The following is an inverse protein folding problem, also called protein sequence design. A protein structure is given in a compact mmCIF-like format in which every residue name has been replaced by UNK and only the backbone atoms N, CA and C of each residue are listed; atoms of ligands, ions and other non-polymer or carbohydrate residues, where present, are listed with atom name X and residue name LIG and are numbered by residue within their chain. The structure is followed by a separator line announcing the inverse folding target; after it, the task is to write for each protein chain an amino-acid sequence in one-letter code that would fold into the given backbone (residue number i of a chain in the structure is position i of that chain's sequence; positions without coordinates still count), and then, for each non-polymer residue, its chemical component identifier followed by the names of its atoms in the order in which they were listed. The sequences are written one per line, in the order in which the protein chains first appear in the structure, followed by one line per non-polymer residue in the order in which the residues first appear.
data_IF_064015743872
#
_entry.id   IF_064015743872
#
_cell.length_a   1.000
_cell.length_b   1.000
_cell.length_c   1.000
_cell.angle_alpha   90.00
_cell.angle_beta   90.00
_cell.angle_gamma   90.00
#
_symmetry.space_group_name_H-M   'P 1'
#
loop_
_entity.id
_entity.type
_entity.pdbx_description
1 polymer ?
#
# COMPACT_ATOMS: atom_id res chain seq x y z
N UNK A 1 -17.99 14.47 -1.50
CA UNK A 1 -17.11 15.36 -1.08
C UNK A 1 -15.60 15.06 -0.54
N UNK A 2 -14.95 15.95 -0.44
CA UNK A 2 -13.62 15.97 -0.11
C UNK A 2 -13.62 15.65 1.36
N UNK A 3 -12.56 14.54 2.25
CA UNK A 3 -12.57 13.82 3.05
C UNK A 3 -11.77 14.85 3.95
N UNK A 4 -11.20 15.61 3.55
CA UNK A 4 -9.40 16.04 4.50
C UNK A 4 -8.33 15.64 4.26
N UNK A 5 -8.56 14.89 4.13
CA UNK A 5 -7.48 13.60 3.69
C UNK A 5 -6.94 13.11 2.02
N UNK A 6 -5.93 13.97 1.46
CA UNK A 6 -5.65 13.49 0.24
C UNK A 6 -5.48 12.13 -0.58
N UNK A 7 -4.87 11.64 0.33
CA UNK A 7 -4.43 10.53 0.39
C UNK A 7 -5.48 9.09 0.34
N UNK A 8 -6.45 9.79 1.19
CA UNK A 8 -8.13 9.07 1.23
C UNK A 8 -8.68 9.04 0.00
N UNK A 9 -8.73 10.56 -0.51
CA UNK A 9 -9.41 10.86 -1.30
C UNK A 9 -8.75 10.30 -2.79
N UNK A 10 -7.58 10.31 -2.82
CA UNK A 10 -7.02 9.86 -3.71
C UNK A 10 -7.52 7.92 -4.21
N UNK A 11 -7.91 7.44 -3.20
CA UNK A 11 -8.25 6.00 -3.21
C UNK A 11 -9.45 5.90 -3.14
N UNK A 12 -10.20 6.87 -2.62
CA UNK A 12 -11.43 6.56 -3.30
C UNK A 12 -12.24 6.98 -4.15
N UNK A 13 -11.06 7.41 -5.04
CA UNK A 13 -11.52 8.29 -6.76
C UNK A 13 -11.74 9.88 -6.85
N UNK A 14 -11.40 10.51 -6.03
CA UNK A 14 -11.81 11.50 -6.15
C UNK A 14 -12.29 12.58 -4.58
N UNK A 15 -13.03 11.21 -4.16
CA UNK A 15 -13.67 11.60 -2.55
C UNK A 15 -14.50 10.82 -2.17
N UNK A 16 -15.18 11.21 -0.95
CA UNK A 16 -16.69 10.45 -0.31
C UNK A 16 -17.55 10.71 -1.41
N UNK A 17 -18.12 9.85 -1.68
CA UNK A 17 -19.37 9.53 -2.54
C UNK A 17 -20.88 10.20 -1.52
N UNK A 18 -21.61 10.20 -1.43
CA UNK A 18 -22.74 10.60 -0.82
C UNK A 18 -23.75 8.98 -1.14
N UNK A 19 -23.89 8.60 -0.12
CA UNK A 19 -24.86 7.44 -0.09
C UNK A 19 -24.09 6.22 -0.59
N UNK A 20 -22.87 6.33 -0.06
CA UNK A 20 -21.81 5.14 -0.74
C UNK A 20 -21.69 4.06 0.81
N UNK A 21 -21.53 2.85 0.26
CA UNK A 21 -20.98 2.06 1.66
C UNK A 21 -19.48 1.74 1.56
N UNK A 22 -18.77 2.35 1.85
CA UNK A 22 -17.14 2.08 2.18
C UNK A 22 -16.67 1.36 3.21
N UNK A 23 -15.97 -0.37 3.13
CA UNK A 23 -15.68 -0.63 3.70
C UNK A 23 -14.08 -0.57 4.07
N UNK A 24 -13.75 -0.43 5.41
CA UNK A 24 -12.02 -0.50 5.29
C UNK A 24 -11.59 -1.80 6.35
N UNK A 25 -10.81 -2.54 5.64
CA UNK A 25 -10.33 -3.87 6.18
C UNK A 25 -8.75 -3.72 6.50
N UNK A 26 -8.32 -4.00 7.91
CA UNK A 26 -7.01 -4.72 7.45
C UNK A 26 -6.56 -5.08 9.44
N UNK A 27 -5.45 -5.39 8.86
CA UNK A 27 -4.78 -5.50 10.97
C UNK A 27 -4.89 -4.36 12.13
N UNK A 28 -5.61 -5.52 13.45
CA UNK A 28 -5.74 -4.48 14.51
C UNK A 28 -4.41 -3.80 14.62
N UNK A 29 -4.97 -2.82 15.29
CA UNK A 29 -3.81 -1.98 15.54
C UNK A 29 -3.06 -0.88 14.35
N UNK A 30 -3.40 -1.10 12.62
CA UNK A 30 -3.10 -0.57 11.62
C UNK A 30 -2.83 0.92 11.58
N UNK A 31 -4.05 1.64 12.45
CA UNK A 31 -4.64 2.89 12.31
C UNK A 31 -5.93 2.84 11.23
N UNK A 32 -6.67 2.01 11.28
CA UNK A 32 -7.81 2.30 10.92
C UNK A 32 -9.19 3.15 11.23
N UNK A 33 -9.27 2.87 12.58
CA UNK A 33 -9.62 3.84 13.43
C UNK A 33 -9.15 4.97 13.61
N UNK A 34 -8.05 5.41 13.19
CA UNK A 34 -6.90 6.89 13.72
C UNK A 34 -7.51 7.47 12.58
N UNK A 35 -7.29 7.19 11.08
CA UNK A 35 -7.59 7.00 9.67
C UNK A 35 -9.23 8.20 9.60
N UNK A 36 -10.15 7.15 10.04
CA UNK A 36 -11.39 7.59 10.07
C UNK A 36 -11.63 8.37 10.63
N UNK A 37 -11.19 8.57 12.16
CA UNK A 37 -11.25 9.76 13.26
C UNK A 37 -11.29 10.98 12.82
N UNK A 38 -9.66 11.28 12.09
CA UNK A 38 -9.03 12.48 10.99
C UNK A 38 -9.88 12.62 10.00
N UNK A 39 -10.49 12.01 9.58
CA UNK A 39 -11.09 11.85 8.04
C UNK A 39 -12.68 12.51 8.36
N UNK A 40 -13.22 12.04 9.91
CA UNK A 40 -14.18 12.29 10.40
C UNK A 40 -14.54 13.84 10.95
N UNK A 41 -13.72 14.17 11.30
CA UNK A 41 -13.47 15.63 11.80
C UNK A 41 -13.15 16.30 10.77
N UNK A 42 -12.60 15.90 10.05
CA UNK A 42 -11.98 17.06 8.61
C UNK A 42 -13.91 17.07 7.71
N UNK A 43 -14.98 16.04 7.89
CA UNK A 43 -15.91 16.17 7.23
C UNK A 43 -16.86 16.94 8.02
N UNK A 44 -16.64 16.85 9.22
CA UNK A 44 -17.49 17.60 10.28
C UNK A 44 -17.42 18.63 9.79
N UNK A 45 -16.19 19.29 9.88
CA UNK A 45 -16.16 20.80 9.31
C UNK A 45 -16.49 21.70 7.95
N UNK A 46 -16.53 20.65 7.04
CA UNK A 46 -16.98 21.06 5.50
C UNK A 46 -18.20 20.48 4.92
N UNK A 47 -18.29 19.34 5.59
CA UNK A 47 -19.76 18.64 4.83
C UNK A 47 -21.08 18.67 5.66
N UNK A 48 -20.82 19.04 7.18
CA UNK A 48 -22.15 18.88 8.15
C UNK A 48 -21.94 17.53 8.97
N UNK A 49 -22.74 17.45 9.74
CA UNK A 49 -23.01 15.96 11.11
C UNK A 49 -22.10 14.84 10.60
N UNK A 50 -21.16 14.81 10.86
CA UNK A 50 -20.43 13.26 10.93
C UNK A 50 -20.78 12.90 12.55
N UNK A 51 -21.53 11.29 12.86
CA UNK A 51 -21.99 10.49 13.75
C UNK A 51 -21.22 8.87 13.78
N UNK A 52 -19.74 9.59 14.53
CA UNK A 52 -18.91 7.75 14.46
C UNK A 52 -19.45 7.69 15.92
N UNK A 53 -19.97 6.05 15.60
CA UNK A 53 -20.31 4.58 16.39
C UNK A 53 -18.78 3.93 16.57
N UNK A 54 -18.75 3.35 18.04
CA UNK A 54 -17.83 3.37 18.32
C UNK A 54 -18.66 2.01 19.28
N UNK A 55 -17.99 0.65 18.82
CA UNK A 55 -18.35 -0.49 19.26
C UNK A 55 -17.68 -0.77 20.20
N UNK A 56 -16.46 -0.39 20.24
CA UNK A 56 -14.83 -1.26 21.12
C UNK A 56 -14.71 -0.44 22.52
N UNK A 57 -14.71 1.39 21.59
CA UNK A 57 -14.19 1.90 22.74
C UNK A 57 -15.60 2.67 23.61
N UNK A 58 -15.55 3.25 24.59
CA UNK A 58 -16.65 4.29 25.15
C UNK A 58 -16.01 5.42 24.69
N UNK A 59 -17.27 6.22 24.60
CA UNK A 59 -17.55 7.95 23.97
C UNK A 59 -16.04 9.03 24.77
N UNK A 60 -15.91 8.20 25.72
CA UNK A 60 -14.74 9.38 26.43
C UNK A 60 -13.44 9.13 26.03
N UNK A 61 -13.12 7.79 25.86
CA UNK A 61 -11.66 7.26 25.27
C UNK A 61 -11.63 7.22 23.22
N UNK A 62 -12.44 7.79 22.57
CA UNK A 62 -12.78 8.10 21.62
C UNK A 62 -12.47 9.60 21.48
N UNK A 63 -13.05 10.24 22.71
CA UNK A 63 -12.86 11.41 22.57
C UNK A 63 -11.19 12.29 23.40
N UNK A 64 -11.01 11.06 24.32
CA UNK A 64 -9.46 11.50 24.22
C UNK A 64 -8.55 11.38 23.19
N UNK A 65 -8.54 10.55 22.63
CA UNK A 65 -8.13 10.31 21.11
C UNK A 65 -8.12 11.29 20.22
N UNK A 66 -9.11 11.81 20.57
CA UNK A 66 -9.52 13.33 19.56
C UNK A 66 -8.92 14.47 19.47
N UNK A 67 -8.90 14.31 21.03
CA UNK A 67 -7.95 15.82 21.58
C UNK A 67 -6.78 15.50 21.68
N UNK A 68 -5.92 14.28 21.75
CA UNK A 68 -4.27 14.03 21.53
C UNK A 68 -4.23 14.15 20.29
N UNK A 69 -4.99 14.24 19.33
CA UNK A 69 -4.75 13.78 18.07
C UNK A 69 -5.25 15.62 17.29
N UNK A 70 -5.12 16.06 18.53
CA UNK A 70 -5.74 17.56 18.27
C UNK A 70 -6.89 18.21 16.80
N UNK A 71 -8.10 17.10 17.14
CA UNK A 71 -9.13 17.00 16.18
C UNK A 71 -10.27 17.99 16.77
N UNK A 72 -10.58 19.05 16.84
CA UNK A 72 -11.23 19.44 17.15
C UNK A 72 -12.61 20.16 15.96
N UNK A 73 -13.93 19.06 16.26
CA UNK A 73 -14.92 20.11 15.32
C UNK A 73 -16.44 19.79 16.19
N UNK A 74 -17.66 20.41 16.12
CA UNK A 74 -18.40 20.86 16.68
C UNK A 74 -19.62 19.93 16.20
N UNK A 75 -19.35 19.39 15.28
CA UNK A 75 -20.80 18.30 14.12
C UNK A 75 -19.76 17.17 14.34
N UNK A 76 -18.50 16.31 14.94
CA UNK A 76 -18.46 15.60 15.25
C UNK A 76 -19.32 15.26 16.42
N UNK A 77 -20.22 14.28 15.87
CA UNK A 77 -20.92 13.35 17.09
C UNK A 77 -19.93 11.84 17.22
N UNK A 78 -20.13 11.74 18.69
CA UNK A 78 -19.54 10.59 19.01
C UNK A 78 -20.59 8.99 19.86
N UNK A 79 -20.75 8.12 19.43
CA UNK A 79 -22.02 7.57 20.02
C UNK A 79 -21.08 6.54 20.18
N UNK A 80 -21.32 5.38 21.65
CA UNK A 80 -20.83 4.30 21.70
C UNK A 80 -21.98 3.40 22.25
N UNK A 81 -22.48 2.98 21.02
CA UNK A 81 -23.57 1.92 20.75
C UNK A 81 -23.26 0.54 19.90
N UNK A 82 -23.89 -0.55 20.58
CA UNK A 82 -23.30 -1.96 19.57
C UNK A 82 -24.45 -2.23 18.87
N UNK A 83 -26.45 -2.23 18.98
CA UNK A 83 -27.22 -2.51 18.79
C UNK A 83 -27.60 -1.75 17.64
N UNK A 84 -27.88 -1.93 16.35
CA UNK A 84 -28.19 -1.19 15.05
C UNK A 84 -29.37 -0.59 15.36
N UNK A 85 -30.39 -0.95 15.90
CA UNK A 85 -31.60 -0.52 15.87
C UNK A 85 -31.28 1.08 16.58
N UNK A 86 -30.68 1.13 17.52
CA UNK A 86 -30.17 2.14 18.22
C UNK A 86 -29.15 3.26 17.12
N UNK A 87 -28.44 2.72 16.68
CA UNK A 87 -27.70 3.19 15.57
C UNK A 87 -28.61 4.18 14.75
N UNK A 88 -29.40 3.73 14.38
CA UNK A 88 -30.44 3.64 13.22
C UNK A 88 -31.48 4.93 13.40
N UNK A 89 -31.99 4.82 15.48
CA UNK A 89 -32.60 6.23 15.92
C UNK A 89 -31.87 6.97 15.73
N UNK A 90 -30.29 6.78 16.15
CA UNK A 90 -29.47 8.30 16.40
C UNK A 90 -29.30 8.85 15.21
N UNK A 91 -28.73 7.78 13.96
CA UNK A 91 -28.98 8.60 13.08
C UNK A 91 -30.27 9.37 12.41
N UNK A 92 -31.42 8.66 12.61
CA UNK A 92 -32.67 9.20 12.23
C UNK A 92 -32.96 11.11 13.04
N UNK A 93 -32.46 10.80 14.37
CA UNK A 93 -32.72 12.16 14.95
C UNK A 93 -31.18 13.36 14.90
N UNK A 94 -29.84 12.90 14.46
CA UNK A 94 -29.00 13.49 14.20
C UNK A 94 -29.15 13.61 12.18
N UNK A 95 -29.20 13.36 11.63
CA UNK A 95 -29.20 13.53 10.37
C UNK A 95 -28.06 13.18 9.72
N UNK A 96 -26.54 12.62 10.00
CA UNK A 96 -25.39 13.04 9.42
C UNK A 96 -25.19 13.05 8.33
N UNK A 97 -24.59 13.50 7.43
CA UNK A 97 -23.98 13.27 6.15
C UNK A 97 -22.60 12.01 5.94
N UNK A 98 -22.17 11.87 6.80
CA UNK A 98 -21.36 10.82 6.97
C UNK A 98 -21.84 10.08 8.55
N UNK A 99 -21.47 8.84 8.27
CA UNK A 99 -21.70 7.96 9.77
C UNK A 99 -20.70 6.93 9.20
N UNK A 100 -20.05 6.68 10.46
CA UNK A 100 -18.57 5.82 10.90
C UNK A 100 -19.10 4.87 11.82
N UNK A 101 -19.02 3.53 11.11
CA UNK A 101 -19.33 2.17 12.14
C UNK A 101 -17.88 1.41 12.21
N UNK A 102 -17.33 1.69 13.55
CA UNK A 102 -15.88 1.11 14.73
C UNK A 102 -16.18 0.32 15.83
N UNK A 103 -16.01 -1.16 14.99
CA UNK A 103 -16.24 -1.66 14.10
C UNK A 103 -17.24 -2.50 13.76
N UNK A 104 -17.77 -2.76 12.72
CA UNK A 104 -18.89 -3.68 11.77
C UNK A 104 -19.26 -5.32 12.59
N UNK A 105 -18.12 -5.84 13.10
CA UNK A 105 -18.09 -6.91 13.90
C UNK A 105 -18.81 -6.92 15.77
N UNK A 106 -18.71 -5.68 16.25
CA UNK A 106 -19.37 -5.39 17.55
C UNK A 106 -20.87 -4.86 17.19
N UNK A 107 -21.41 -5.08 16.03
CA UNK A 107 -22.64 -4.37 15.54
C UNK A 107 -23.77 -5.34 15.79
N UNK A 108 -24.67 -5.50 16.17
CA UNK A 108 -25.32 -6.64 16.34
C UNK A 108 -27.42 -6.00 15.97
N UNK A 109 -27.90 -6.90 15.38
CA UNK A 109 -29.02 -6.68 15.64
C UNK A 109 -30.12 -7.84 16.60
N UNK A 110 -30.78 -6.87 17.21
CA UNK A 110 -31.69 -7.49 18.66
C UNK A 110 -32.53 -9.05 18.37
N UNK A 111 -33.05 -9.07 16.90
CA UNK A 111 -33.95 -10.04 16.18
C UNK A 111 -32.56 -11.55 16.21
N UNK A 112 -32.01 -11.19 15.71
CA UNK A 112 -30.98 -12.17 15.50
C UNK A 112 -30.33 -13.54 16.89
N UNK A 113 -30.91 -14.46 16.76
CA UNK A 113 -29.99 -15.16 17.49
C UNK A 113 -28.77 -15.35 17.72
N UNK A 114 -27.98 -15.22 16.76
CA UNK A 114 -26.54 -15.32 16.29
C UNK A 114 -25.82 -13.88 17.37
N UNK A 115 -24.68 -14.97 17.67
CA UNK A 115 -23.76 -13.72 18.54
C UNK A 115 -23.52 -12.57 17.27
N UNK A 116 -23.12 -11.49 18.23
CA UNK A 116 -22.43 -10.06 17.62
C UNK A 116 -21.14 -11.01 16.83
N UNK A 117 -20.49 -10.25 15.32
CA UNK A 117 -18.99 -11.17 15.02
C UNK A 117 -19.35 -12.23 13.91
N UNK A 118 -21.06 -12.75 14.42
CA UNK A 118 -20.93 -14.34 13.61
C UNK A 118 -21.13 -13.57 11.66
N UNK A 119 -21.25 -14.31 10.79
CA UNK A 119 -21.15 -13.81 9.58
C UNK A 119 -22.84 -13.55 9.07
N UNK A 120 -23.81 -14.05 9.83
CA UNK A 120 -24.74 -13.89 9.93
C UNK A 120 -25.49 -12.54 10.23
N UNK A 121 -24.85 -11.99 11.37
CA UNK A 121 -24.76 -10.43 12.16
C UNK A 121 -24.40 -9.54 11.49
N UNK A 122 -22.98 -9.70 10.73
CA UNK A 122 -22.26 -9.42 9.99
C UNK A 122 -22.92 -8.98 8.74
N UNK A 123 -23.63 -9.45 8.12
CA UNK A 123 -23.97 -9.62 6.86
C UNK A 123 -25.43 -8.54 6.67
N UNK A 124 -26.16 -9.44 7.58
CA UNK A 124 -27.51 -8.30 8.06
C UNK A 124 -27.68 -6.73 8.58
N UNK A 125 -27.01 -6.66 9.43
CA UNK A 125 -26.10 -5.45 9.66
C UNK A 125 -25.34 -4.58 8.64
N UNK A 126 -24.40 -5.50 7.89
CA UNK A 126 -23.88 -4.34 6.59
C UNK A 126 -24.95 -4.53 5.54
N UNK A 127 -26.05 -4.85 5.21
CA UNK A 127 -27.26 -5.03 4.03
C UNK A 127 -28.31 -3.66 4.75
N UNK A 128 -28.88 -4.02 6.26
CA UNK A 128 -29.30 -2.66 6.66
C UNK A 128 -28.84 -1.35 6.72
N UNK A 129 -27.73 -1.27 6.86
CA UNK A 129 -26.71 0.04 6.78
C UNK A 129 -26.29 0.79 5.26
N UNK A 130 -26.08 -0.78 4.21
CA UNK A 130 -26.36 -0.14 2.98
C UNK A 130 -28.05 0.37 2.53
N UNK A 131 -28.91 0.08 3.27
CA UNK A 131 -30.18 0.20 2.34
C UNK A 131 -30.08 1.68 3.43
N UNK A 132 -29.70 1.90 4.25
CA UNK A 132 -29.84 3.31 5.06
C UNK A 132 -29.20 4.13 4.41
N UNK A 133 -27.57 3.51 3.93
CA UNK A 133 -26.77 4.97 2.90
C UNK A 133 -27.91 5.21 1.56
N UNK A 134 -28.14 4.31 1.05
CA UNK A 134 -29.53 4.60 -0.38
C UNK A 134 -29.98 5.31 0.06
N UNK A 135 -30.81 5.04 0.99
CA UNK A 135 -32.12 5.84 1.11
C UNK A 135 -32.21 7.27 1.61
N UNK A 136 -31.33 7.50 2.82
CA UNK A 136 -31.14 8.61 3.09
C UNK A 136 -29.92 9.56 2.10
N UNK A 137 -28.92 8.87 1.45
CA UNK A 137 -27.88 9.11 0.75
C UNK A 137 -26.52 9.79 1.56
N UNK A 138 -26.50 9.10 2.50
CA UNK A 138 -25.77 9.33 3.79
C UNK A 138 -24.17 8.33 3.50
N UNK A 139 -23.21 8.87 3.37
CA UNK A 139 -21.85 8.18 2.89
C UNK A 139 -21.48 6.90 4.68
N UNK A 140 -21.30 6.08 4.59
CA UNK A 140 -21.15 4.99 5.27
C UNK A 140 -20.05 4.63 5.36
N UNK A 141 -19.11 4.46 6.16
CA UNK A 141 -17.61 3.57 6.38
C UNK A 141 -18.02 2.75 7.77
N UNK A 142 -17.52 1.46 7.20
CA UNK A 142 -17.72 0.29 8.29
C UNK A 142 -15.71 -0.02 8.33
N UNK A 143 -15.71 0.05 9.38
CA UNK A 143 -14.38 -0.25 10.41
C UNK A 143 -14.59 -1.95 10.05
N UNK A 144 -13.55 -2.90 9.56
CA UNK A 144 -13.43 -4.33 9.64
C UNK A 144 -12.05 -4.79 10.21
N UNK A 145 -11.30 -5.99 10.95
CA UNK A 145 -11.26 -6.73 11.19
C UNK A 145 -10.56 -7.75 10.63
N UNK A 146 -9.20 -7.87 9.60
CA UNK A 146 -9.12 -9.21 9.04
C UNK A 146 -8.40 -10.02 10.35
N UNK A 147 -9.34 -11.26 10.33
CA UNK A 147 -9.04 -12.25 11.43
C UNK A 147 -7.83 -13.66 10.54
N UNK A 148 -6.73 -13.66 11.32
CA UNK A 148 -6.36 -15.16 11.04
C UNK A 148 -7.13 -15.81 11.30
N UNK A 149 -8.28 -16.21 12.02
CA UNK A 149 -8.53 -17.74 12.43
C UNK A 149 -10.33 -17.40 12.59
N UNK A 150 -10.69 -17.61 11.54
CA UNK A 150 -12.23 -17.85 11.44
C UNK A 150 -13.26 -18.18 12.64
N UNK A 151 -12.92 -17.41 13.42
CA UNK A 151 -13.87 -17.30 14.59
C UNK A 151 -15.06 -15.97 13.90
N UNK A 152 -14.20 -14.86 13.89
CA UNK A 152 -15.50 -13.55 13.52
C UNK A 152 -15.64 -13.83 12.17
N UNK A 153 -16.74 -12.88 11.46
CA UNK A 153 -16.32 -12.71 9.73
C UNK A 153 -15.91 -11.64 9.10
N UNK A 154 -14.90 -11.96 8.82
CA UNK A 154 -14.05 -10.92 8.36
C UNK A 154 -14.63 -9.61 7.04
N UNK A 155 -13.75 -8.59 6.89
CA UNK A 155 -14.39 -8.30 5.68
C UNK A 155 -15.11 -8.57 4.36
N UNK A 156 -14.45 -10.05 4.19
CA UNK A 156 -14.55 -10.51 2.64
C UNK A 156 -15.99 -11.19 2.90
N UNK A 157 -16.82 -11.27 4.06
CA UNK A 157 -18.91 -10.94 3.67
C UNK A 157 -19.32 -9.85 3.51
N UNK A 158 -18.40 -9.14 3.44
CA UNK A 158 -19.50 -7.46 3.07
C UNK A 158 -18.50 -7.26 1.68
N UNK A 159 -17.81 -7.47 1.34
CA UNK A 159 -17.04 -6.99 0.00
C UNK A 159 -17.92 -7.12 -1.34
N UNK A 160 -18.80 -8.06 -1.30
CA UNK A 160 -19.92 -7.96 -2.17
C UNK A 160 -21.45 -7.25 -1.82
N UNK A 161 -21.18 -7.00 -0.77
CA UNK A 161 -22.47 -5.33 -0.46
C UNK A 161 -21.57 -4.21 -0.53
N UNK A 162 -20.75 -4.30 -0.13
CA UNK A 162 -20.07 -2.55 0.01
C UNK A 162 -19.92 -2.23 -1.61
N UNK A 163 -19.48 -0.83 -1.60
CA UNK A 163 -19.60 0.12 -3.11
C UNK A 163 -18.13 -0.03 -3.14
N UNK A 164 -17.44 0.07 -2.28
CA UNK A 164 -15.90 0.47 -2.30
C UNK A 164 -15.67 -0.53 -0.82
N UNK A 165 -13.89 -1.40 -1.43
CA UNK A 165 -13.57 -2.58 -0.29
C UNK A 165 -12.37 -0.89 -0.18
N UNK A 166 -11.77 -0.69 0.80
CA UNK A 166 -9.82 -0.47 0.82
C UNK A 166 -9.42 -1.38 2.03
N UNK A 167 -8.67 -1.64 1.72
CA UNK A 167 -7.40 -2.32 2.74
C UNK A 167 -6.37 -1.78 2.98
N UNK A 168 -6.52 -1.36 4.68
CA UNK A 168 -5.16 -0.69 5.17
C UNK A 168 -4.10 -1.86 5.97
N UNK A 169 -2.63 -1.78 4.63
CA UNK A 169 -1.86 -3.24 4.72
C UNK A 169 -0.36 -1.65 5.04
N UNK A 170 0.40 -3.09 5.80
CA UNK A 170 1.43 -2.57 6.81
C UNK A 170 2.08 -3.31 7.80
N UNK A 171 3.32 -3.21 7.60
CA UNK A 171 4.20 -3.94 8.74
C UNK A 171 4.06 -3.54 10.53
N UNK A 172 3.94 -4.07 11.43
CA UNK A 172 3.88 -3.10 12.74
C UNK A 172 4.68 -2.20 12.84
N UNK A 173 6.25 -2.34 12.52
CA UNK A 173 7.43 -1.48 12.78
C UNK A 173 7.88 -1.19 11.59
N UNK A 174 7.18 -0.96 10.52
CA UNK A 174 7.28 0.02 9.46
C UNK A 174 6.67 1.41 9.68
N UNK A 175 7.78 2.60 9.25
CA UNK A 175 7.09 3.75 9.63
C UNK A 175 5.74 4.59 8.64
N UNK A 176 5.40 3.37 7.67
CA UNK A 176 4.61 3.77 6.59
C UNK A 176 3.83 3.33 6.75
N UNK A 177 1.96 3.39 6.13
CA UNK A 177 1.15 2.57 5.64
C UNK A 177 0.45 2.51 4.41
N UNK A 178 0.10 1.65 4.28
CA UNK A 178 -0.78 1.62 2.60
C UNK A 178 -2.09 1.22 2.35
N UNK A 179 -2.95 2.37 1.88
CA UNK A 179 -4.46 2.19 1.65
C UNK A 179 -4.50 2.05 0.17
N UNK A 180 -4.96 0.78 -0.09
CA UNK A 180 -5.08 -0.06 -1.40
C UNK A 180 -6.71 -0.33 -1.60
N UNK A 181 -7.08 0.43 -2.73
CA UNK A 181 -8.31 0.27 -3.48
C UNK A 181 -8.06 -1.35 -3.74
N UNK A 182 -9.36 -2.59 -3.31
CA UNK A 182 -9.35 -3.56 -3.77
C UNK A 182 -10.45 -4.14 -4.35
N UNK A 183 -11.90 -2.94 -4.26
CA UNK A 183 -12.45 -2.81 -4.97
C UNK A 183 -13.05 -1.03 -4.67
N UNK A 184 -13.90 -0.50 -6.02
CA UNK A 184 -13.88 0.40 -6.17
C UNK A 184 -15.15 0.97 -7.52
N UNK A 185 -16.47 0.83 -6.88
CA UNK A 185 -17.41 1.49 -7.69
C UNK A 185 -17.51 2.64 -8.52
N UNK A 186 -16.69 3.65 -8.27
CA UNK A 186 -16.85 5.11 -8.30
C UNK A 186 -15.07 5.63 -8.79
N UNK A 187 -13.98 5.05 -9.04
CA UNK A 187 -13.18 5.01 -9.43
C UNK A 187 -12.05 3.94 -9.23
N UNK A 188 -10.30 3.93 -9.95
CA UNK A 188 -9.80 3.17 -10.44
C UNK A 188 -9.85 2.13 -8.69
N UNK A 189 -9.72 0.75 -9.01
CA UNK A 189 -8.44 -0.21 -7.95
C UNK A 189 -7.35 0.03 -7.49
N UNK A 190 -6.54 1.02 -9.12
CA UNK A 190 -5.22 0.80 -9.13
C UNK A 190 -4.63 1.94 -8.46
N UNK A 191 -5.34 2.72 -7.32
CA UNK A 191 -4.63 3.59 -6.37
C UNK A 191 -4.47 3.53 -5.09
N UNK A 192 -3.42 3.64 -4.80
CA UNK A 192 -2.73 3.67 -3.43
C UNK A 192 -2.65 4.99 -2.49
N UNK A 193 -2.84 5.03 -1.41
CA UNK A 193 -2.64 6.15 -0.52
C UNK A 193 -1.66 5.66 0.69
N UNK A 194 -0.19 6.90 0.98
CA UNK A 194 0.84 6.41 1.43
C UNK A 194 0.63 7.00 2.89
N UNK A 195 0.28 6.57 3.96
CA UNK A 195 0.69 7.42 5.21
C UNK A 195 1.96 7.32 6.44
N UNK A 196 1.94 7.63 6.74
CA UNK A 196 3.16 7.91 8.21
C UNK A 196 2.70 7.87 9.31
N UNK A 197 3.02 6.67 10.32
CA UNK A 197 2.26 7.00 12.35
C UNK A 197 2.96 7.91 12.75
N UNK A 198 2.58 8.85 13.36
CA UNK A 198 3.04 9.55 14.23
C UNK A 198 2.44 9.70 15.35
N UNK A 199 3.13 9.99 16.70
CA UNK A 199 2.78 10.65 17.49
C UNK A 199 0.72 11.36 17.35
N UNK A 200 1.11 12.27 16.91
CA UNK A 200 0.15 13.04 16.06
C UNK A 200 -0.85 12.80 15.07
N UNK A 201 -0.89 10.93 15.03
CA UNK A 201 -1.63 10.55 14.43
C UNK A 201 -0.80 10.24 13.10
N UNK A 202 -2.38 9.46 11.85
CA UNK A 202 -1.70 9.30 10.61
C UNK A 202 -1.42 10.58 9.51
N UNK A 203 0.08 10.88 8.90
CA UNK A 203 0.19 11.97 8.13
C UNK A 203 0.28 11.08 6.89
N UNK A 204 -0.13 12.22 6.09
CA UNK A 204 -0.04 11.71 5.05
C UNK A 204 1.63 11.97 3.95
N UNK A 205 1.72 11.07 2.79
CA UNK A 205 2.94 10.82 2.43
C UNK A 205 2.92 11.39 0.89
N UNK A 206 2.38 12.77 0.35
CA UNK A 206 2.43 12.96 -0.92
C UNK A 206 3.52 13.02 -1.54
N UNK A 207 4.66 12.26 -1.12
CA UNK A 207 6.10 11.93 -2.28
C UNK A 207 6.69 11.07 -1.23
N UNK A 208 6.24 9.69 -1.35
CA UNK A 208 6.35 8.49 -0.98
C UNK A 208 7.78 7.78 -1.57
N UNK A 209 8.41 8.13 -2.56
CA UNK A 209 9.69 7.87 -3.44
C UNK A 209 10.98 8.60 -2.45
N UNK A 210 10.34 9.86 -2.29
CA UNK A 210 11.21 10.51 -1.29
C UNK A 210 11.81 10.38 0.10
N UNK A 211 10.45 9.47 0.71
CA UNK A 211 11.27 9.32 2.00
C UNK A 211 11.35 7.54 1.75
N UNK A 212 11.48 6.81 0.87
CA UNK A 212 12.32 5.63 0.43
C UNK A 212 13.81 5.93 0.87
N UNK A 213 13.62 7.32 0.04
CA UNK A 213 15.77 7.35 -0.91
C UNK A 213 16.06 8.06 0.28
N UNK A 214 15.52 8.56 0.89
CA UNK A 214 16.13 9.51 2.22
C UNK A 214 17.39 9.10 2.99
N UNK A 215 17.90 7.73 2.94
CA UNK A 215 18.53 7.05 3.51
C UNK A 215 19.64 6.42 2.80
N UNK A 216 19.21 6.72 1.65
CA UNK A 216 20.00 5.96 0.74
C UNK A 216 21.78 5.82 0.88
N UNK A 217 22.47 5.15 0.93
CA UNK A 217 24.05 5.05 0.93
C UNK A 217 24.50 5.80 -0.17
N UNK A 218 25.25 6.81 -0.51
CA UNK A 218 25.69 6.97 -1.78
C UNK A 218 27.13 6.23 -2.12
N UNK A 219 27.25 5.96 -3.35
CA UNK A 219 28.54 4.73 -3.21
C UNK A 219 28.94 3.27 -3.23
N UNK A 220 27.78 2.88 -2.35
CA UNK A 220 27.20 1.25 -2.37
C UNK A 220 27.25 0.39 -2.83
N UNK A 221 28.05 -0.54 -3.38
CA UNK A 221 28.11 -1.84 -4.26
C UNK A 221 26.63 -2.32 -3.56
N UNK A 222 25.98 -3.11 -4.62
CA UNK A 222 24.45 -3.67 -3.87
C UNK A 222 23.79 -2.49 -3.85
N UNK A 223 23.22 -1.69 -4.10
CA UNK A 223 22.16 -0.43 -3.58
C UNK A 223 22.21 -0.26 -5.65
N UNK A 224 20.81 -0.40 -5.80
CA UNK A 224 20.03 -0.26 -7.26
C UNK A 224 19.23 0.42 -6.80
N UNK A 225 18.22 1.55 -7.55
CA UNK A 225 17.31 2.21 -7.59
C UNK A 225 16.40 1.80 -8.68
N UNK A 226 15.18 1.39 -8.34
CA UNK A 226 14.19 1.09 -9.31
C UNK A 226 12.82 2.25 -9.34
N UNK A 227 12.41 2.21 -10.35
CA UNK A 227 10.86 2.47 -10.24
C UNK A 227 9.35 1.13 -10.35
N UNK A 228 8.92 1.27 -9.40
CA UNK A 228 7.87 0.54 -9.28
C UNK A 228 7.10 1.29 -9.45
N UNK A 229 6.05 0.17 -9.45
CA UNK A 229 4.34 0.60 -9.92
C UNK A 229 4.00 -0.17 -9.04
N UNK A 230 2.99 0.92 -7.62
CA UNK A 230 1.97 0.19 -7.01
C UNK A 230 0.31 0.79 -7.86
N UNK A 231 -0.13 0.06 -8.65
CA UNK A 231 -1.54 0.44 -9.01
C UNK A 231 -0.99 1.56 -10.10
N UNK A 232 -1.44 2.37 -10.53
CA UNK A 232 -1.08 3.52 -11.23
C UNK A 232 0.31 4.52 -10.66
N UNK A 233 0.77 4.45 -9.41
CA UNK A 233 1.53 5.31 -8.67
C UNK A 233 3.19 5.19 -8.90
N UNK A 234 3.63 5.52 -9.44
CA UNK A 234 4.84 5.70 -9.13
C UNK A 234 5.89 5.76 -8.23
N UNK A 235 6.86 4.27 -7.53
CA UNK A 235 7.50 4.95 -6.43
C UNK A 235 8.86 4.09 -6.55
N UNK A 236 9.84 5.27 -6.69
CA UNK A 236 11.00 4.94 -6.62
C UNK A 236 11.61 3.83 -5.02
N UNK A 237 11.98 2.44 -5.54
CA UNK A 237 12.54 2.13 -4.48
C UNK A 237 13.87 1.62 -4.00
N UNK A 238 14.44 1.47 -3.45
CA UNK A 238 16.07 1.02 -3.73
C UNK A 238 16.03 -0.46 -3.05
N UNK A 239 16.52 -1.24 -3.63
CA UNK A 239 16.34 -2.88 -3.36
C UNK A 239 18.16 -2.96 -4.03
N UNK A 240 18.44 -3.52 -2.10
CA UNK A 240 19.77 -4.08 -1.96
C UNK A 240 20.36 -6.01 -1.92
N UNK A 241 21.55 -5.70 -2.36
CA UNK A 241 21.75 -6.87 -2.38
C UNK A 241 22.96 -7.30 -1.96
N UNK A 242 23.39 -7.90 -0.90
CA UNK A 242 24.70 -9.05 -0.22
C UNK A 242 25.15 -10.01 -0.64
N UNK A 243 26.20 -10.14 -0.97
CA UNK A 243 26.75 -11.15 -1.50
C UNK A 243 28.26 -11.26 -0.89
N UNK A 244 28.12 -12.82 -0.23
CA UNK A 244 29.58 -12.88 0.79
C UNK A 244 30.15 -14.34 0.23
N UNK A 245 31.28 -15.31 0.86
CA UNK A 245 31.22 -16.12 0.66
C UNK A 245 30.68 -16.95 1.26
N UNK A 246 29.86 -18.00 1.65
CA UNK A 246 29.15 -18.88 2.35
C UNK A 246 30.71 -19.81 3.10
N UNK A 247 30.81 -19.29 4.43
CA UNK A 247 31.45 -19.91 5.18
C UNK A 247 31.32 -21.55 5.79
N UNK A 248 30.84 -22.20 5.83
CA UNK A 248 29.83 -23.27 5.98
C UNK A 248 28.79 -23.72 5.69
N UNK A 249 28.34 -25.33 5.51
CA UNK A 249 27.58 -25.64 4.90
C UNK A 249 26.78 -25.19 3.65
N UNK A 250 25.04 -25.19 3.47
CA UNK A 250 24.49 -24.75 2.48
C UNK A 250 24.47 -23.45 2.45
N UNK A 251 24.80 -22.82 1.12
CA UNK A 251 24.73 -20.93 1.35
C UNK A 251 22.92 -20.71 1.69
N UNK A 252 23.30 -19.66 2.14
CA UNK A 252 21.84 -19.20 2.84
C UNK A 252 21.11 -18.39 1.82
N UNK A 253 19.93 -18.00 1.76
CA UNK A 253 19.01 -16.98 0.88
C UNK A 253 18.39 -16.90 1.68
N UNK A 254 18.35 -15.42 2.08
CA UNK A 254 17.68 -14.48 2.84
C UNK A 254 16.87 -12.78 1.96
N UNK A 255 15.44 -13.07 1.94
CA UNK A 255 15.04 -12.38 1.17
C UNK A 255 14.01 -11.56 1.81
N UNK A 256 14.11 -10.53 1.98
CA UNK A 256 13.11 -9.79 2.45
C UNK A 256 11.97 -8.26 1.25
N UNK A 257 10.95 -7.94 1.59
CA UNK A 257 10.60 -7.71 0.76
C UNK A 257 10.15 -7.64 -0.98
N UNK A 258 10.88 -8.72 -1.30
CA UNK A 258 10.77 -9.05 -2.79
C UNK A 258 10.44 -10.46 -2.16
N UNK A 259 9.69 -11.28 -3.90
CA UNK A 259 9.69 -12.80 -3.72
C UNK A 259 10.59 -13.80 -3.57
N UNK A 260 10.45 -14.61 -2.42
CA UNK A 260 11.83 -15.69 -2.39
C UNK A 260 11.90 -16.49 -4.06
N UNK A 261 11.14 -17.19 -4.29
CA UNK A 261 11.81 -17.99 -5.42
C UNK A 261 11.88 -17.34 -6.36
N UNK A 262 11.32 -16.38 -6.80
CA UNK A 262 11.78 -15.05 -7.70
C UNK A 262 13.51 -14.79 -8.14
N UNK A 263 13.51 -14.32 -6.65
CA UNK A 263 14.76 -13.77 -6.56
C UNK A 263 16.00 -15.54 -6.75
N UNK A 264 15.68 -16.47 -6.60
CA UNK A 264 16.46 -17.39 -6.35
C UNK A 264 16.35 -17.99 -7.68
N UNK A 265 15.30 -17.83 -8.75
CA UNK A 265 15.87 -17.53 -9.71
C UNK A 265 16.27 -16.92 -10.87
N UNK A 266 16.68 -15.49 -10.27
CA UNK A 266 17.26 -14.70 -10.87
C UNK A 266 18.89 -14.98 -10.57
N UNK A 267 19.44 -15.14 -9.29
CA UNK A 267 20.25 -15.93 -8.68
C UNK A 267 20.69 -17.06 -10.22
N UNK A 268 20.18 -17.77 -9.86
CA UNK A 268 20.18 -19.21 -11.00
C UNK A 268 20.47 -18.20 -12.62
N UNK A 269 19.93 -17.82 -13.19
CA UNK A 269 20.38 -17.04 -14.06
C UNK A 269 21.22 -16.47 -14.39
N UNK A 270 21.38 -15.46 -13.78
CA UNK A 270 22.93 -14.92 -13.28
C UNK A 270 24.02 -15.43 -13.74
N UNK A 271 24.00 -17.04 -12.58
CA UNK A 271 25.14 -17.62 -12.72
C UNK A 271 25.23 -18.52 -14.22
N UNK A 272 23.94 -18.75 -14.72
CA UNK A 272 24.21 -19.87 -15.96
C UNK A 272 24.74 -18.48 -16.82
N UNK A 273 23.72 -17.63 -17.14
CA UNK A 273 24.24 -16.40 -18.24
C UNK A 273 24.82 -15.70 -18.09
N UNK A 274 25.14 -14.83 -16.83
CA UNK A 274 26.20 -14.12 -16.69
C UNK A 274 27.53 -14.63 -16.30
N UNK A 275 28.13 -15.40 -16.17
CA UNK A 275 29.03 -16.42 -15.11
C UNK A 275 29.21 -15.49 -14.10
N UNK A 276 28.60 -14.97 -12.94
CA UNK A 276 28.83 -15.17 -11.87
C UNK A 276 28.35 -16.06 -11.11
N UNK A 277 29.71 -16.81 -10.33
CA UNK A 277 29.80 -17.59 -9.47
C UNK A 277 28.53 -17.58 -7.91
N UNK A 278 27.56 -18.07 -7.87
CA UNK A 278 26.63 -17.72 -6.49
C UNK A 278 26.50 -18.70 -5.87
N UNK A 279 26.76 -20.20 -6.49
CA UNK A 279 26.70 -21.37 -5.64
C UNK A 279 26.94 -21.40 -4.05
N UNK A 280 28.06 -20.84 -4.12
CA UNK A 280 29.20 -20.61 -2.99
C UNK A 280 29.32 -19.39 -2.38
N UNK A 281 27.89 -18.85 -2.82
CA UNK A 281 27.84 -17.16 -1.77
C UNK A 281 26.87 -17.52 -1.09
N UNK A 282 26.15 -16.72 0.43
CA UNK A 282 25.26 -16.49 0.82
C UNK A 282 24.76 -14.81 0.00
N UNK A 283 23.48 -15.06 -0.61
CA UNK A 283 22.67 -13.80 -0.77
C UNK A 283 21.67 -13.44 -0.20
N UNK A 284 21.51 -12.29 0.44
CA UNK A 284 20.67 -11.46 0.89
C UNK A 284 20.12 -10.33 0.07
N UNK A 285 18.75 -10.07 0.01
CA UNK A 285 18.29 -9.19 -0.97
C UNK A 285 17.03 -8.55 0.06
N UNK A 286 17.09 -7.32 -0.15
CA UNK A 286 16.02 -6.38 0.85
C UNK A 286 16.12 -5.44 0.19
N UNK A 287 14.63 -5.00 0.20
CA UNK A 287 13.83 -3.82 -0.39
C UNK A 287 13.59 -2.68 0.62
N UNK A 288 14.75 -1.50 0.98
CA UNK A 288 15.24 -0.95 1.81
C UNK A 288 13.40 -0.37 2.37
N UNK A 289 13.58 0.69 3.55
CA UNK A 289 12.59 1.15 4.05
C UNK A 289 11.11 0.16 4.37
N UNK A 290 11.64 -1.03 4.06
CA UNK A 290 10.29 -2.09 4.51
C UNK A 290 9.12 -2.10 3.37
N UNK A 291 9.77 -1.35 2.51
CA UNK A 291 8.49 -1.67 1.40
C UNK A 291 8.54 -3.12 0.98
N UNK A 292 7.46 -3.27 -0.22
CA UNK A 292 6.99 -4.94 -0.75
C UNK A 292 7.14 -4.37 -2.44
N UNK A 293 8.08 -5.33 -2.84
CA UNK A 293 8.14 -4.70 -4.72
C UNK A 293 7.87 -6.83 -4.84
N UNK A 294 6.85 -6.99 -5.55
CA UNK A 294 6.26 -8.33 -6.07
C UNK A 294 6.41 -8.15 -7.36
N UNK A 295 6.65 -7.00 -8.46
CA UNK A 295 6.35 -6.81 -9.82
C UNK A 295 7.94 -6.97 -10.52
N UNK A 296 7.65 -8.12 -11.87
CA UNK A 296 8.61 -8.13 -12.27
C UNK A 296 9.75 -7.57 -13.21
N UNK A 297 8.52 -5.90 -12.91
CA UNK A 297 10.07 -4.71 -13.56
C UNK A 297 11.29 -4.74 -12.56
N UNK A 298 11.27 -5.58 -11.08
CA UNK A 298 12.33 -5.52 -10.05
C UNK A 298 13.21 -6.09 -10.67
N UNK A 299 13.07 -7.57 -11.56
CA UNK A 299 13.94 -8.24 -11.95
C UNK A 299 15.60 -7.71 -12.19
N UNK A 300 15.45 -7.01 -12.98
CA UNK A 300 16.66 -6.69 -13.48
C UNK A 300 17.43 -5.39 -12.45
N UNK A 301 16.88 -5.16 -11.90
CA UNK A 301 17.22 -4.19 -10.78
C UNK A 301 17.59 -5.26 -9.38
N UNK A 302 17.11 -6.81 -8.83
CA UNK A 302 17.66 -7.19 -8.04
C UNK A 302 18.85 -7.73 -8.71
N UNK A 303 18.96 -8.50 -10.05
CA UNK A 303 19.98 -9.29 -10.73
C UNK A 303 21.17 -8.25 -10.58
N UNK A 304 20.87 -6.74 -11.08
CA UNK A 304 22.13 -6.01 -11.05
C UNK A 304 22.42 -5.59 -9.60
N UNK A 305 21.89 -5.68 -8.91
CA UNK A 305 22.45 -5.51 -7.16
C UNK A 305 23.01 -6.48 -6.65
N UNK A 306 22.31 -7.99 -6.80
CA UNK A 306 23.64 -8.95 -7.10
C UNK A 306 24.77 -8.89 -7.79
N UNK A 307 24.81 -8.52 -8.64
CA UNK A 307 26.12 -8.68 -9.26
C UNK A 307 27.09 -7.49 -8.76
N UNK A 308 26.87 -6.26 -8.66
CA UNK A 308 27.48 -5.10 -8.15
C UNK A 308 27.94 -5.76 -6.93
N UNK A 309 27.08 -5.98 -5.80
CA UNK A 309 27.65 -6.71 -4.66
C UNK A 309 28.77 -7.77 -4.74
N UNK A 310 28.36 -8.55 -5.67
CA UNK A 310 29.67 -10.10 -6.37
C UNK A 310 30.69 -8.99 -6.52
N UNK A 311 30.79 -8.15 -7.53
CA UNK A 311 32.05 -7.64 -7.96
C UNK A 311 32.54 -6.49 -7.28
N UNK A 312 31.87 -6.07 -5.98
CA UNK A 312 32.30 -4.94 -5.27
C UNK A 312 32.11 -3.52 -6.06
N UNK A 313 30.92 -2.94 -6.73
CA UNK A 313 30.86 -2.54 -7.64
C UNK A 313 29.94 -1.36 -7.88
N UNK A 314 30.08 0.07 -7.50
CA UNK A 314 28.82 0.34 -7.02
C UNK A 314 28.30 0.85 -8.46
N UNK A 315 27.09 1.15 -8.53
CA UNK A 315 26.58 1.89 -9.65
C UNK A 315 26.39 3.52 -9.75
N UNK A 316 26.40 3.88 -10.76
CA UNK A 316 25.98 5.76 -10.65
C UNK A 316 24.81 5.76 -9.36
N UNK A 317 24.98 7.02 -9.21
CA UNK A 317 24.07 7.69 -8.35
C UNK A 317 22.62 8.25 -8.88
N UNK A 318 22.75 8.38 -10.00
CA UNK A 318 21.67 8.92 -10.73
C UNK A 318 21.10 7.91 -11.80
N UNK A 319 21.09 7.04 -11.76
CA UNK A 319 20.75 5.62 -13.06
C UNK A 319 19.66 4.72 -12.01
N UNK A 320 18.61 4.92 -12.66
CA UNK A 320 17.27 3.67 -12.25
C UNK A 320 17.19 2.53 -13.17
N UNK A 321 17.34 1.19 -12.62
CA UNK A 321 16.98 0.13 -13.45
C UNK A 321 16.13 -0.77 -13.52
N UNK A 322 15.31 -0.99 -13.98
CA UNK A 322 13.93 -1.76 -15.08
C UNK A 322 14.28 -2.66 -16.04
N UNK A 323 13.51 -3.85 -15.52
CA UNK A 323 13.41 -4.74 -16.56
C UNK A 323 12.63 -5.80 -15.96
N UNK A 324 12.08 -7.18 -16.54
CA UNK A 324 11.41 -8.32 -16.66
C UNK A 324 12.70 -9.48 -16.93
N UNK A 325 13.52 -10.20 -16.30
CA UNK A 325 14.16 -11.05 -16.78
C UNK A 325 13.78 -12.78 -17.02
N UNK A 326 13.78 -12.95 -18.22
CA UNK A 326 13.48 -14.57 -18.45
C UNK A 326 14.36 -15.47 -18.40
N UNK A 327 13.81 -16.78 -18.50
CA UNK A 327 15.02 -17.86 -17.82
C UNK A 327 16.26 -17.99 -19.26
N UNK A 328 15.84 -17.42 -20.28
CA UNK A 328 17.87 -17.66 -20.94
C UNK A 328 18.04 -16.80 -20.78
N UNK A 329 17.72 -15.21 -20.13
CA UNK A 329 18.54 -14.21 -19.77
C UNK A 329 18.06 -12.68 -20.47
N UNK A 330 17.11 -13.01 -21.40
CA UNK A 330 16.40 -11.73 -21.75
C UNK A 330 15.89 -10.64 -21.10
N UNK A 331 15.91 -9.84 -21.98
CA UNK A 331 15.69 -9.08 -21.03
C UNK A 331 13.96 -8.02 -21.50
N UNK A 332 13.05 -8.65 -20.77
CA UNK A 332 11.65 -8.45 -21.19
C UNK A 332 10.97 -7.02 -20.88
N UNK A 333 9.83 -6.35 -21.65
CA UNK A 333 9.25 -5.22 -21.64
C UNK A 333 8.41 -5.60 -20.47
N UNK A 334 8.51 -4.09 -20.00
CA UNK A 334 7.60 -4.19 -18.66
C UNK A 334 6.79 -2.36 -19.20
N UNK A 335 5.20 -2.49 -18.02
CA UNK A 335 4.04 -1.21 -18.33
C UNK A 335 5.17 -0.25 -17.76
N UNK A 336 4.41 0.82 -18.47
CA UNK A 336 4.07 2.07 -17.52
C UNK A 336 5.82 2.78 -17.84
N UNK A 337 6.59 2.58 -18.71
CA UNK A 337 7.88 3.38 -18.54
C UNK A 337 7.94 4.67 -18.34
N UNK A 338 7.24 5.01 -19.38
CA UNK A 338 7.13 6.43 -19.10
C UNK A 338 6.86 7.02 -17.50
N UNK A 339 5.66 6.77 -17.08
CA UNK A 339 5.27 6.73 -16.07
C UNK A 339 6.76 6.61 -15.06
N UNK A 340 7.14 5.85 -15.09
CA UNK A 340 7.90 5.44 -14.11
C UNK A 340 9.57 6.29 -13.97
N UNK A 341 9.55 6.85 -15.35
CA UNK A 341 10.82 7.67 -15.94
C UNK A 341 10.67 8.82 -15.88
N UNK A 342 9.38 9.35 -15.30
CA UNK A 342 9.06 10.38 -15.13
C UNK A 342 8.95 11.37 -13.79
N UNK A 343 8.64 10.08 -12.78
CA UNK A 343 9.10 9.88 -11.57
C UNK A 343 10.59 9.96 -10.92
N UNK A 344 11.27 9.41 -11.44
CA UNK A 344 12.62 8.79 -11.55
C UNK A 344 13.46 10.79 -11.89
N UNK A 345 13.08 10.72 -13.20
CA UNK A 345 13.42 12.36 -13.53
C UNK A 345 13.22 13.59 -12.52
N UNK A 346 11.68 13.66 -11.87
CA UNK A 346 11.48 14.47 -10.65
C UNK A 346 12.17 14.42 -9.32
N UNK A 347 12.96 13.40 -8.99
CA UNK A 347 13.26 13.33 -8.06
C UNK A 347 15.38 13.18 -8.58
N UNK A 348 15.36 13.41 -9.56
CA UNK A 348 16.80 13.78 -10.04
C UNK A 348 17.53 12.87 -10.37
N UNK A 349 17.08 11.83 -11.14
CA UNK A 349 17.53 10.79 -11.56
C UNK A 349 17.81 11.23 -13.27
N UNK A 350 19.06 11.24 -14.11
CA UNK A 350 19.47 11.69 -15.26
C UNK A 350 19.66 10.56 -16.18
N UNK A 351 20.09 9.15 -15.71
CA UNK A 351 19.65 7.79 -16.28
C UNK A 351 18.88 6.67 -15.94
N UNK A 352 18.38 6.40 -17.06
CA UNK A 352 17.88 4.62 -16.84
C UNK A 352 18.39 3.29 -17.55
N UNK A 353 18.88 1.94 -17.26
CA UNK A 353 18.64 0.96 -17.97
C UNK A 353 17.63 0.04 -17.89
N UNK A 354 16.47 0.17 -19.32
CA UNK A 354 15.45 -0.71 -19.43
C UNK A 354 15.08 -1.24 -20.46
N UNK A 355 14.54 -1.85 -20.60
CA UNK A 355 14.28 -3.29 -21.79
C UNK A 355 14.02 -2.42 -23.06
N UNK A 356 15.26 -2.94 -23.94
CA UNK A 356 14.94 -2.53 -25.26
C UNK A 356 13.54 -2.51 -25.90
N UNK A 357 12.73 -2.94 -25.83
CA UNK A 357 11.41 -2.93 -26.25
C UNK A 357 10.71 -2.93 -25.79
N UNK A 358 10.83 -1.92 -24.31
CA UNK A 358 9.77 -1.00 -23.94
C UNK A 358 9.96 0.60 -24.35
N UNK A 359 11.09 0.70 -25.65
CA UNK A 359 11.78 1.85 -25.94
C UNK A 359 10.80 2.01 -27.20
N UNK A 360 10.32 3.86 -27.35
CA UNK A 360 9.29 3.81 -28.22
C UNK A 360 10.28 4.79 -29.48
N UNK A 361 10.71 4.10 -31.08
CA UNK A 361 11.34 4.77 -31.82
C UNK A 361 10.62 6.58 -31.79
N UNK A 362 11.96 7.79 -31.68
CA UNK A 362 11.25 8.72 -32.26
C UNK A 362 10.53 9.79 -30.31
N UNK A 363 10.25 8.94 -29.36
CA UNK A 363 9.87 8.91 -28.18
C UNK A 363 11.21 10.11 -27.31
N UNK A 364 10.40 10.91 -26.47
CA UNK A 364 11.71 11.84 -25.77
C UNK A 364 11.19 11.72 -24.56
N UNK A 365 12.13 10.94 -23.85
CA UNK A 365 11.64 10.28 -22.34
C UNK A 365 12.63 11.73 -21.68
N UNK A 366 12.07 11.62 -20.29
CA UNK A 366 12.80 13.22 -19.34
C UNK A 366 14.14 13.11 -18.99
N UNK A 367 14.46 11.57 -18.70
CA UNK A 367 15.82 11.03 -18.23
C UNK A 367 16.62 10.33 -20.14
N UNK A 368 18.03 10.16 -19.95
CA UNK A 368 18.28 9.29 -20.79
C UNK A 368 18.15 7.99 -20.65
N UNK A 369 17.60 7.64 -21.42
CA UNK A 369 17.15 5.86 -21.55
C UNK A 369 18.24 5.12 -22.63
N UNK A 370 18.73 4.15 -21.49
CA UNK A 370 19.57 3.45 -21.88
C UNK A 370 18.86 1.85 -22.21
N UNK A 371 18.48 1.56 -24.03
CA UNK A 371 17.81 0.08 -23.91
C UNK A 371 18.76 -1.43 -23.81
N UNK A 372 18.66 -1.98 -23.47
CA UNK A 372 19.10 -3.76 -23.06
C UNK A 372 17.92 -4.67 -23.69
N UNK A 373 18.72 -5.47 -23.68
CA UNK A 373 18.20 -6.99 -24.46
C UNK A 373 18.65 -8.16 -23.52
N UNK A 374 19.68 -8.15 -23.02
CA UNK A 374 20.21 -9.20 -22.51
C UNK A 374 20.64 -8.69 -21.08
N UNK A 375 20.37 -9.62 -20.16
CA UNK A 375 21.52 -9.61 -18.83
C UNK A 375 22.55 -9.26 -18.44
N UNK A 376 23.21 -10.15 -19.53
CA UNK A 376 24.66 -9.76 -19.81
C UNK A 376 25.12 -7.98 -20.54
N UNK A 377 24.17 -7.78 -21.25
CA UNK A 377 24.37 -6.68 -21.52
C UNK A 377 24.23 -5.28 -20.86
N UNK A 378 22.96 -5.99 -19.87
CA UNK A 378 22.36 -4.91 -18.50
C UNK A 378 24.27 -4.74 -17.89
N UNK A 379 24.80 -6.06 -17.47
CA UNK A 379 25.40 -5.71 -16.18
C UNK A 379 27.51 -5.90 -16.85
N UNK A 380 27.30 -6.03 -17.92
CA UNK A 380 28.58 -5.20 -18.58
C UNK A 380 28.24 -3.42 -18.62
N UNK A 381 27.17 -3.16 -18.89
CA UNK A 381 27.21 -1.63 -19.00
C UNK A 381 27.00 -1.34 -17.62
N UNK A 382 26.68 -1.57 -16.79
CA UNK A 382 26.68 -1.35 -14.91
C UNK A 382 27.60 -1.35 -14.28
N UNK A 383 27.98 -2.90 -14.30
CA UNK A 383 28.86 -3.38 -13.28
C UNK A 383 30.43 -3.67 -14.18
N UNK A 384 30.28 -3.60 -15.24
CA UNK A 384 31.08 -4.19 -15.96
C UNK A 384 32.68 -3.43 -15.97
#
# INVERSE_FOLDING_TARGET
MHSGVAELDRVLGGGVVPGSLVLIGGDPGIGKSTLLLQASAALARAAGPVLYVSGEESAAQVKLRAERLGLAASELLILAETQLETIEAHVGASEPRTLVVDSIQTVYLGDLESAPGSVSQVRECGGRLMGLAKTRGIAVFLVGHVTKEGALAGPRVLEHLVDTVLYFEGERHATYRVLRAVKNRFGSTNEIGVFEMTDGGLREVPNPSAMFLAERPHGAAGSVIMAALEGTRPLLLELQALVTPAHFGTPRRTVLGAEYNRVCLLLAILEKRAGIPLQSQDVFVNVAGGARCQEPAADLAIAVASASSYGERPLAPDVVVLGEVGLTGEVRAIGGLETRLREAAALGFTQAVVPRSSLVAGARYPLTATGVSTLEEAIGLLVG
#
